data_IF_567766892956
#
_entry.id   IF_567766892956
#
_cell.length_a   1.000
_cell.length_b   1.000
_cell.length_c   1.000
_cell.angle_alpha   90.00
_cell.angle_beta   90.00
_cell.angle_gamma   90.00
#
_symmetry.space_group_name_H-M   'P 1'
#
loop_
_entity.id
_entity.type
_entity.pdbx_description
1 polymer ?
#
# COMPACT_ATOMS: atom_id res chain seq x y z
N UNK A 1 2.83 18.62 8.02
CA UNK A 1 1.54 18.22 7.39
C UNK A 1 1.73 16.95 7.29
N UNK A 2 0.62 15.95 7.89
CA UNK A 2 -0.02 14.95 8.02
C UNK A 2 -0.06 14.23 7.09
N UNK A 3 0.08 13.11 6.69
CA UNK A 3 -0.06 12.66 5.34
C UNK A 3 -1.47 12.13 5.44
N UNK A 4 -2.34 11.41 3.94
CA UNK A 4 -3.53 10.86 4.24
C UNK A 4 -3.86 9.38 4.90
N UNK A 5 -4.75 9.19 5.80
CA UNK A 5 -5.07 8.23 6.66
C UNK A 5 -4.22 8.91 8.14
N UNK A 6 -3.27 7.50 8.28
CA UNK A 6 -2.76 7.45 9.22
C UNK A 6 -1.05 7.86 8.92
N UNK A 7 -0.60 8.21 8.18
CA UNK A 7 0.85 8.16 7.66
C UNK A 7 1.18 9.20 8.75
N UNK A 8 2.63 9.08 8.92
CA UNK A 8 3.62 10.58 9.50
C UNK A 8 3.59 11.49 8.56
N UNK A 9 4.00 10.71 7.35
CA UNK A 9 4.72 12.01 6.41
C UNK A 9 3.70 12.18 5.03
N UNK A 10 3.80 12.57 4.17
CA UNK A 10 3.08 12.48 2.74
C UNK A 10 3.83 10.93 2.28
N UNK A 11 2.86 10.99 1.62
CA UNK A 11 2.77 9.70 0.53
C UNK A 11 3.98 9.16 0.14
N UNK A 12 4.53 10.33 -0.99
CA UNK A 12 5.58 10.16 -2.04
C UNK A 12 6.77 10.49 -1.11
N UNK A 13 7.25 11.39 0.09
CA UNK A 13 7.88 11.02 1.38
C UNK A 13 8.46 9.56 1.38
N UNK A 14 7.22 9.04 1.92
CA UNK A 14 7.24 7.73 2.78
C UNK A 14 8.02 6.50 1.52
N UNK A 15 7.24 6.88 0.29
CA UNK A 15 6.84 5.30 -0.96
C UNK A 15 7.87 5.66 -1.52
N UNK A 16 8.02 7.20 -2.50
CA UNK A 16 8.73 7.27 -3.15
C UNK A 16 7.91 8.25 -4.41
N UNK A 17 8.32 9.24 -5.27
CA UNK A 17 7.31 9.38 -6.57
C UNK A 17 6.35 8.46 -7.24
N UNK A 18 5.38 9.43 -7.13
CA UNK A 18 4.39 8.28 -8.18
C UNK A 18 3.29 7.53 -7.41
N UNK A 19 3.87 7.42 -5.88
CA UNK A 19 2.59 6.93 -5.01
C UNK A 19 1.61 8.07 -4.77
N UNK A 20 0.47 7.00 -4.47
CA UNK A 20 -0.68 7.59 -4.49
C UNK A 20 -1.56 6.36 -3.10
N UNK A 21 -2.04 7.23 -2.57
CA UNK A 21 -2.73 6.82 -1.20
C UNK A 21 -4.36 7.29 -1.27
N UNK A 22 -5.56 6.48 -0.58
CA UNK A 22 -6.61 6.59 -0.54
C UNK A 22 -6.80 5.36 0.76
N UNK A 23 -8.57 6.41 1.33
CA UNK A 23 -8.37 5.60 2.53
C UNK A 23 -9.99 5.30 2.64
N UNK A 24 -10.42 3.97 2.77
CA UNK A 24 -11.44 3.53 2.69
C UNK A 24 -11.88 2.75 3.68
N UNK A 25 -12.73 2.54 4.29
CA UNK A 25 -13.58 1.46 5.17
C UNK A 25 -12.38 1.20 6.01
N UNK A 26 -11.67 2.32 7.00
CA UNK A 26 -10.82 2.14 7.56
C UNK A 26 -9.31 0.76 7.40
N UNK A 27 -8.97 0.91 6.46
CA UNK A 27 -7.92 0.89 5.36
C UNK A 27 -7.45 1.79 4.99
N UNK A 28 -5.70 1.88 4.79
CA UNK A 28 -4.95 2.83 3.93
C UNK A 28 -4.60 1.87 2.83
N UNK A 29 -4.90 2.33 1.56
CA UNK A 29 -4.64 1.84 0.70
C UNK A 29 -3.18 2.90 0.07
N UNK A 30 -2.13 1.72 -0.43
CA UNK A 30 -0.86 2.94 -1.19
C UNK A 30 -0.97 2.10 -2.22
N UNK A 31 -0.80 2.76 -3.54
CA UNK A 31 -0.24 2.43 -5.18
C UNK A 31 1.13 2.73 -5.12
N UNK A 32 2.05 2.15 -5.23
CA UNK A 32 3.47 2.31 -5.27
C UNK A 32 4.48 1.92 -7.04
N UNK A 33 4.81 2.53 -7.27
CA UNK A 33 5.50 2.23 -8.76
C UNK A 33 6.21 0.59 -8.49
N UNK A 34 5.93 0.29 -9.58
CA UNK A 34 6.51 -1.26 -9.25
C UNK A 34 7.90 -1.67 -8.87
N UNK A 35 8.73 -0.91 -9.68
CA UNK A 35 10.45 -0.71 -9.06
C UNK A 35 10.57 -0.47 -7.68
N UNK A 36 9.39 0.20 -7.15
CA UNK A 36 9.94 0.90 -5.41
C UNK A 36 9.16 -0.46 -4.39
N UNK A 37 8.35 -1.34 -5.29
CA UNK A 37 7.60 -2.47 -4.40
C UNK A 37 8.43 -3.09 -2.99
N UNK A 38 9.50 -3.59 -3.40
CA UNK A 38 10.54 -4.16 -2.30
C UNK A 38 10.94 -2.99 -1.03
N UNK A 39 11.17 -1.60 -1.32
CA UNK A 39 11.71 -1.00 -0.90
C UNK A 39 10.19 -0.07 -0.01
N UNK A 40 9.46 0.21 -0.33
CA UNK A 40 7.58 0.29 -0.06
C UNK A 40 7.58 -0.68 1.29
N UNK A 41 7.25 -1.68 0.90
CA UNK A 41 7.49 -3.03 1.93
C UNK A 41 8.82 -2.45 3.33
N UNK A 42 9.60 -2.71 2.72
CA UNK A 42 10.59 -2.40 3.39
C UNK A 42 10.70 -1.05 4.48
N UNK A 43 9.67 -0.12 3.91
CA UNK A 43 9.31 1.56 4.70
C UNK A 43 8.31 1.41 5.52
N UNK A 44 7.20 0.79 4.83
CA UNK A 44 5.88 0.28 5.72
C UNK A 44 6.18 -0.63 7.11
N UNK A 45 7.46 -1.77 7.09
CA UNK A 45 8.17 -2.42 8.32
C UNK A 45 8.84 -1.54 9.06
N UNK A 46 9.98 -0.99 8.67
CA UNK A 46 10.49 -0.19 9.51
C UNK A 46 10.27 0.82 10.05
N UNK A 47 9.82 1.83 9.42
CA UNK A 47 9.30 3.53 9.52
C UNK A 47 8.15 3.47 10.05
N UNK A 48 6.82 2.56 9.32
CA UNK A 48 5.24 2.37 9.93
C UNK A 48 5.11 1.64 10.90
N UNK A 49 6.21 0.53 11.22
CA UNK A 49 6.18 -0.54 12.20
C UNK A 49 4.73 -1.83 11.49
N UNK A 50 4.86 -1.46 10.69
CA UNK A 50 3.93 -2.65 9.85
C UNK A 50 4.51 -4.03 10.11
N UNK A 51 4.57 -4.71 11.19
CA UNK A 51 5.17 -5.65 11.34
C UNK A 51 4.49 -7.11 11.38
N UNK A 52 2.97 -6.75 11.33
CA UNK A 52 2.65 -8.19 10.85
C UNK A 52 1.66 -8.25 9.65
N UNK A 53 2.51 -9.50 8.87
CA UNK A 53 1.84 -9.77 7.61
C UNK A 53 0.71 -10.75 7.47
N UNK A 54 -0.23 -10.31 6.96
CA UNK A 54 -1.60 -10.97 6.98
C UNK A 54 -1.85 -11.58 5.92
N UNK A 55 -1.94 -11.04 4.28
CA UNK A 55 -1.62 -11.72 3.26
C UNK A 55 -1.11 -10.65 1.83
N UNK A 56 -0.79 -11.46 0.85
CA UNK A 56 -0.34 -11.18 -0.60
C UNK A 56 -0.42 -11.79 -1.35
N UNK A 57 -1.67 -11.04 -1.99
CA UNK A 57 -2.56 -11.87 -3.61
C UNK A 57 -1.91 -11.02 -4.61
N UNK A 58 -2.75 -11.45 -6.18
CA UNK A 58 -2.89 -10.50 -7.38
C UNK A 58 -4.23 -10.56 -7.66
N UNK A 59 -4.59 -9.38 -8.23
CA UNK A 59 -5.60 -9.23 -9.27
C UNK A 59 -5.48 -9.74 -10.65
N UNK A 60 -6.00 -10.62 -11.46
CA UNK A 60 -5.75 -10.23 -13.04
C UNK A 60 -6.39 -9.21 -13.10
N UNK A 61 -6.42 -8.28 -13.88
CA UNK A 61 -6.98 -6.91 -14.29
C UNK A 61 -6.82 -7.40 -15.74
N UNK A 62 -6.83 -8.34 -16.76
CA UNK A 62 -7.20 -8.24 -17.95
C UNK A 62 -8.40 -8.06 -18.48
N UNK A 63 -8.53 -6.30 -18.14
CA UNK A 63 -10.21 -5.74 -18.87
C UNK A 63 -9.83 -4.88 -19.39
N UNK A 64 -9.53 -4.93 -20.68
CA UNK A 64 -9.45 -4.20 -21.80
C UNK A 64 -9.21 -2.68 -21.40
N UNK A 65 -9.09 -1.97 -22.06
CA UNK A 65 -8.51 -0.17 -21.83
C UNK A 65 -9.97 0.21 -21.13
N UNK A 66 -10.25 -0.09 -20.61
CA UNK A 66 -11.19 0.35 -19.49
C UNK A 66 -10.88 -0.33 -18.24
N UNK A 67 -10.29 -1.17 -17.84
CA UNK A 67 -9.94 -1.64 -16.66
C UNK A 67 -9.27 -0.85 -15.68
N UNK A 68 -9.55 -0.58 -14.30
CA UNK A 68 -8.64 0.33 -13.29
C UNK A 68 -7.36 0.46 -13.47
N UNK A 69 -6.74 -0.84 -13.87
CA UNK A 69 -5.12 -0.47 -14.62
C UNK A 69 -4.68 -0.43 -15.95
N UNK A 70 -4.43 0.76 -16.69
CA UNK A 70 -4.16 1.17 -18.20
C UNK A 70 -3.94 0.06 -18.85
N UNK A 71 -2.66 -0.26 -17.90
CA UNK A 71 -1.54 -0.88 -18.57
C UNK A 71 -1.08 -2.52 -18.28
N UNK A 72 -1.19 -2.24 -16.69
CA UNK A 72 -1.41 -3.79 -15.92
C UNK A 72 -1.61 -4.99 -15.80
N UNK A 73 -1.18 -6.34 -16.14
CA UNK A 73 -1.78 -7.25 -16.19
C UNK A 73 -2.06 -7.89 -14.83
N UNK A 74 -1.53 -7.14 -14.06
CA UNK A 74 -1.27 -8.00 -12.06
C UNK A 74 -1.77 -6.93 -11.54
N UNK A 75 -2.33 -6.71 -10.96
CA UNK A 75 -2.26 -5.78 -9.56
C UNK A 75 -2.30 -6.79 -8.25
N UNK A 76 -0.66 -6.54 -7.76
CA UNK A 76 -0.10 -7.33 -6.64
C UNK A 76 -0.53 -6.69 -5.50
N UNK A 77 -1.14 -7.05 -4.02
CA UNK A 77 -1.48 -6.27 -3.20
C UNK A 77 -0.77 -7.12 -1.93
N UNK A 78 -0.60 -6.36 -1.05
CA UNK A 78 0.17 -7.16 0.32
C UNK A 78 -1.05 -6.26 1.57
N UNK A 79 -1.13 -6.71 2.18
CA UNK A 79 -1.89 -6.69 3.34
C UNK A 79 -1.03 -6.72 4.54
N UNK A 80 -0.12 -5.55 5.06
CA UNK A 80 0.52 -5.09 6.21
C UNK A 80 -0.03 -4.51 7.36
N UNK A 81 0.00 -4.73 9.05
CA UNK A 81 -0.17 -4.26 9.60
C UNK A 81 0.21 -3.91 10.81
N UNK A 82 0.22 -2.35 11.38
CA UNK A 82 0.82 -1.91 12.69
C UNK A 82 -0.18 -2.20 13.63
N UNK A 83 0.25 -3.44 14.10
CA UNK A 83 -0.77 -3.63 15.10
C UNK A 83 -1.06 -3.25 16.94
N UNK A 84 -0.06 -1.99 16.95
CA UNK A 84 -0.12 -1.23 18.47
C UNK A 84 0.11 -1.87 18.99
N UNK A 85 -0.46 -1.33 20.86
CA UNK A 85 -0.28 -1.71 21.57
C UNK A 85 -1.57 -2.38 21.89
N UNK A 86 -1.38 -3.38 23.16
CA UNK A 86 -3.00 -3.73 23.62
C UNK A 86 -3.72 -2.62 24.11
N UNK A 87 -5.00 -2.72 23.52
CA UNK A 87 -6.10 -1.68 23.29
C UNK A 87 -6.01 -0.78 22.69
N UNK A 88 -4.88 -0.68 21.42
CA UNK A 88 -5.01 0.44 20.59
C UNK A 88 -5.59 -0.28 19.58
N UNK A 89 -6.07 0.13 18.63
CA UNK A 89 -6.68 0.01 17.27
C UNK A 89 -5.51 -0.25 15.86
N UNK A 90 -5.43 -1.74 15.35
CA UNK A 90 -4.67 -2.10 14.52
C UNK A 90 -4.63 -0.63 13.07
N UNK A 91 -3.94 -0.23 12.82
CA UNK A 91 -3.35 0.63 11.42
C UNK A 91 -3.03 -0.47 10.40
N UNK A 92 -3.92 -0.58 9.83
CA UNK A 92 -4.22 -1.46 8.21
C UNK A 92 -3.66 -0.46 7.27
N UNK A 93 -2.68 -1.43 6.38
CA UNK A 93 -2.26 -0.89 5.33
C UNK A 93 -2.24 -1.93 4.16
N UNK A 94 -2.95 -1.11 2.70
CA UNK A 94 -3.26 -2.46 1.37
C UNK A 94 -1.93 -1.47 0.76
N UNK A 95 -0.50 -2.38 0.69
CA UNK A 95 0.29 -1.67 -0.19
C UNK A 95 -0.11 -2.19 -2.18
N UNK A 96 -0.24 -1.57 -3.21
CA UNK A 96 -0.61 -2.10 -4.29
C UNK A 96 0.61 -2.26 -5.25
N UNK A 97 0.94 -2.32 -5.73
CA UNK A 97 1.60 -2.44 -7.39
C UNK A 97 0.73 -2.96 -8.35
N UNK A 98 1.29 -2.47 -9.53
CA UNK A 98 1.01 -2.82 -10.95
C UNK A 98 2.08 -3.59 -11.82
N UNK A 99 1.56 -4.91 -11.92
CA UNK A 99 2.70 -5.53 -12.88
C UNK A 99 2.17 -5.63 -14.49
N UNK A 100 3.22 -5.30 -15.69
CA UNK A 100 2.77 -5.08 -16.87
C UNK A 100 3.18 -6.47 -17.49
#
# INVERSE_FOLDING_TARGET
MSGPGWLPEPVEELFGAGARAADAYDTLTVDVPAGEWIASLGTARDRLGCTFFDWLSAVDESGGPAGPVPDGRLLVCAHVVALGRPGEAPRRLLLRTALT
#
